data_IF_975107640637
#
_entry.id   IF_975107640637
#
_cell.length_a   1.000
_cell.length_b   1.000
_cell.length_c   1.000
_cell.angle_alpha   90.00
_cell.angle_beta   90.00
_cell.angle_gamma   90.00
#
_symmetry.space_group_name_H-M   'P 1'
#
loop_
_entity.id
_entity.type
_entity.pdbx_description
1 polymer ?
#
# COMPACT_ATOMS: atom_id res chain seq x y z
N UNK A 1 -16.68 -1.79 -14.82
CA UNK A 1 -16.89 -0.53 -13.02
C UNK A 1 -15.74 -0.67 -12.45
N UNK A 2 -15.18 0.66 -11.90
CA UNK A 2 -13.84 0.58 -11.26
C UNK A 2 -13.95 0.36 -10.01
N UNK A 3 -12.87 -0.37 -9.51
CA UNK A 3 -12.61 -1.05 -8.24
C UNK A 3 -12.94 -0.38 -7.22
N UNK A 4 -13.50 -0.95 -5.83
CA UNK A 4 -13.68 -0.42 -4.63
C UNK A 4 -12.63 0.10 -3.97
N UNK A 5 -11.54 0.30 -4.47
CA UNK A 5 -10.34 0.73 -4.41
C UNK A 5 -9.49 0.70 -5.14
N UNK A 6 -7.82 1.87 -4.61
CA UNK A 6 -6.58 1.26 -5.74
C UNK A 6 -5.46 1.63 -5.25
N UNK A 7 -4.76 1.17 -5.74
CA UNK A 7 -3.60 0.92 -5.82
C UNK A 7 -2.57 1.75 -6.18
N UNK A 8 -2.22 2.91 -5.43
CA UNK A 8 -1.10 3.86 -5.89
C UNK A 8 0.36 3.40 -5.65
N UNK A 9 0.93 3.45 -6.63
CA UNK A 9 2.79 3.22 -6.72
C UNK A 9 3.09 4.71 -6.44
N UNK A 10 4.09 4.22 -5.20
CA UNK A 10 5.10 5.67 -5.18
C UNK A 10 6.02 5.26 -5.36
N UNK A 11 7.35 5.64 -5.88
CA UNK A 11 8.62 5.52 -6.87
C UNK A 11 9.20 6.20 -6.13
N UNK A 12 10.39 4.93 -5.92
CA UNK A 12 11.42 4.94 -4.66
C UNK A 12 12.70 5.62 -5.46
N UNK A 13 12.60 6.27 -4.69
CA UNK A 13 14.02 7.37 -5.02
C UNK A 13 15.43 6.54 -3.77
N UNK A 14 16.23 6.04 -4.98
CA UNK A 14 17.95 5.65 -4.55
C UNK A 14 19.03 6.33 -4.85
N UNK A 15 20.00 6.50 -3.32
CA UNK A 15 21.00 7.34 -3.36
C UNK A 15 22.17 6.83 -3.45
N UNK A 16 23.33 7.54 -4.01
CA UNK A 16 24.55 7.31 -3.73
C UNK A 16 25.35 6.44 -2.69
N UNK A 17 24.41 6.73 -1.48
CA UNK A 17 24.90 6.59 -0.24
C UNK A 17 24.10 4.85 0.18
N UNK A 18 23.41 4.54 -0.57
CA UNK A 18 22.16 3.00 -0.27
C UNK A 18 21.62 3.53 0.32
N UNK A 19 20.21 2.38 0.23
CA UNK A 19 19.24 2.72 0.95
C UNK A 19 18.28 3.23 0.08
N UNK A 20 16.89 3.55 0.95
CA UNK A 20 15.73 4.06 0.02
C UNK A 20 14.90 4.91 0.28
N UNK A 21 14.63 5.94 -0.60
CA UNK A 21 13.65 6.62 -0.08
C UNK A 21 12.58 6.97 -0.90
N UNK A 22 10.99 7.00 -0.58
CA UNK A 22 9.76 7.13 -0.21
C UNK A 22 9.75 8.17 -0.09
N UNK A 23 9.13 9.34 -0.67
CA UNK A 23 8.30 10.46 -0.45
C UNK A 23 6.88 10.90 -0.59
N UNK A 24 5.93 10.79 -0.24
CA UNK A 24 4.62 11.10 -0.51
C UNK A 24 4.41 13.02 -0.40
N UNK A 25 3.27 13.26 -0.86
CA UNK A 25 2.75 14.61 -0.22
C UNK A 25 1.27 14.88 -0.89
N UNK A 26 0.51 15.76 -0.47
CA UNK A 26 -0.62 16.25 -1.51
C UNK A 26 -0.43 17.19 -2.62
N UNK A 27 -1.49 16.53 -3.75
CA UNK A 27 -0.76 17.02 -5.12
C UNK A 27 -2.19 16.26 -5.75
N UNK A 28 -1.87 16.77 -7.07
CA UNK A 28 -2.70 16.31 -8.33
C UNK A 28 -1.85 15.76 -9.31
N UNK A 29 -0.33 16.45 -9.30
CA UNK A 29 0.34 15.76 -10.14
C UNK A 29 2.09 16.42 -10.13
N UNK A 30 3.20 15.60 -9.79
CA UNK A 30 3.47 14.58 -11.20
C UNK A 30 3.88 13.32 -10.54
N UNK A 31 4.20 12.98 -9.30
CA UNK A 31 4.60 11.91 -8.59
C UNK A 31 4.51 11.91 -7.38
N UNK A 32 4.09 10.78 -7.01
CA UNK A 32 3.79 10.83 -5.27
C UNK A 32 3.15 11.25 -4.72
N UNK A 33 2.06 11.39 -5.45
CA UNK A 33 1.19 12.89 -5.02
C UNK A 33 -0.22 11.77 -4.01
N UNK A 34 -0.48 12.70 -3.36
CA UNK A 34 -1.92 12.17 -2.18
C UNK A 34 -2.95 12.87 -3.09
N UNK A 35 -4.30 11.77 -2.89
CA UNK A 35 -5.26 13.04 -3.97
C UNK A 35 -5.86 13.66 -2.82
N UNK A 36 -5.76 13.51 -1.35
CA UNK A 36 -6.24 14.84 -0.39
C UNK A 36 -5.24 14.94 0.28
N UNK A 37 -5.49 16.26 0.89
CA UNK A 37 -4.79 17.01 2.21
C UNK A 37 -4.64 16.30 3.28
N UNK A 38 -3.24 16.00 3.88
CA UNK A 38 -2.96 15.07 5.05
C UNK A 38 -3.27 15.64 6.20
N UNK A 39 -4.48 14.87 7.61
CA UNK A 39 -5.17 15.19 8.41
C UNK A 39 -5.21 14.47 9.29
N UNK A 40 -4.43 12.77 9.08
CA UNK A 40 -3.76 12.58 10.34
C UNK A 40 -2.71 11.40 10.04
N UNK A 41 -1.78 11.05 10.56
CA UNK A 41 -0.86 9.31 10.27
C UNK A 41 -0.98 8.50 11.59
N UNK A 42 -0.82 7.66 11.36
CA UNK A 42 -1.36 6.15 12.68
C UNK A 42 -0.46 5.35 11.60
N UNK A 43 0.48 4.61 12.66
CA UNK A 43 1.89 3.85 12.44
C UNK A 43 0.66 2.41 13.25
N UNK A 44 0.52 1.47 13.17
CA UNK A 44 0.03 0.24 13.82
C UNK A 44 1.36 -1.22 13.61
N UNK A 45 1.77 -1.20 14.57
CA UNK A 45 2.88 -2.62 14.72
C UNK A 45 2.18 -3.88 15.62
N UNK A 46 2.89 -4.86 16.17
CA UNK A 46 2.47 -5.60 17.03
C UNK A 46 1.37 -6.40 17.14
N UNK A 47 1.25 -6.55 15.31
CA UNK A 47 -0.27 -7.77 15.30
C UNK A 47 0.00 -8.72 15.63
N UNK A 48 -0.66 -10.17 15.54
CA UNK A 48 -0.62 -11.21 16.13
C UNK A 48 -0.75 -11.88 14.45
N UNK A 49 -0.32 -12.87 13.79
CA UNK A 49 -0.87 -13.49 12.75
C UNK A 49 -2.52 -13.92 12.39
N UNK A 50 -3.41 -14.43 13.78
CA UNK A 50 -4.83 -14.28 13.43
C UNK A 50 -5.60 -13.42 14.47
N UNK A 51 -4.44 -12.26 14.43
CA UNK A 51 -5.08 -10.53 14.80
C UNK A 51 -6.08 -10.49 13.49
N UNK A 52 -7.50 -10.56 14.04
CA UNK A 52 -8.61 -9.32 12.99
C UNK A 52 -8.67 -8.09 13.55
N UNK A 53 -8.47 -7.21 12.25
CA UNK A 53 -8.75 -5.43 12.88
C UNK A 53 -9.48 -5.08 11.79
N UNK A 54 -9.93 -3.92 11.89
CA UNK A 54 -10.83 -3.56 10.59
C UNK A 54 -12.08 -3.60 11.15
N UNK A 55 -13.00 -3.83 11.10
CA UNK A 55 -14.51 -4.67 11.26
C UNK A 55 -15.39 -3.04 11.45
N UNK A 56 -14.74 -1.96 10.31
CA UNK A 56 -15.82 -0.36 10.39
C UNK A 56 -15.72 0.15 8.71
N UNK A 57 -16.60 0.96 8.46
CA UNK A 57 -16.29 1.66 6.94
C UNK A 57 -16.15 3.22 8.16
N UNK A 58 -16.39 4.06 7.14
CA UNK A 58 -16.65 5.54 7.45
C UNK A 58 -16.89 6.42 6.43
N UNK A 59 -17.42 7.44 6.87
CA UNK A 59 -18.95 8.57 6.45
C UNK A 59 -17.64 9.83 5.11
N UNK A 60 -16.52 9.97 5.70
CA UNK A 60 -15.87 10.88 4.84
C UNK A 60 -13.79 10.61 4.97
N UNK A 61 -13.61 9.77 5.86
CA UNK A 61 -12.32 9.51 5.89
C UNK A 61 -12.00 8.72 4.77
N UNK A 62 -11.16 9.32 4.01
CA UNK A 62 -10.25 8.56 2.96
C UNK A 62 -9.00 8.12 3.28
N UNK A 63 -8.53 6.87 2.90
CA UNK A 63 -6.74 6.60 3.93
C UNK A 63 -6.38 6.18 2.75
N UNK A 64 -4.48 6.07 3.17
CA UNK A 64 -3.62 5.39 2.13
C UNK A 64 -2.40 4.57 3.05
N UNK A 65 -2.77 3.18 3.07
CA UNK A 65 -2.06 2.17 3.62
C UNK A 65 -0.76 1.95 2.98
N UNK A 66 0.24 1.74 3.58
CA UNK A 66 1.41 1.14 3.14
C UNK A 66 2.12 0.24 3.84
N UNK A 67 2.46 -0.73 3.77
CA UNK A 67 3.00 -1.72 4.67
C UNK A 67 4.47 -1.51 4.32
N UNK A 68 5.05 -0.50 5.26
CA UNK A 68 6.43 -0.82 5.69
C UNK A 68 7.17 -1.56 5.71
N UNK A 69 6.33 -2.43 6.88
CA UNK A 69 7.44 -4.21 7.00
C UNK A 69 6.34 -5.22 6.86
N UNK A 70 6.75 -6.33 6.55
CA UNK A 70 5.67 -7.46 6.15
C UNK A 70 4.83 -7.21 5.36
N UNK A 71 3.25 -8.01 5.72
CA UNK A 71 2.44 -7.42 4.97
C UNK A 71 0.92 -7.66 5.73
N UNK A 72 -0.41 -7.66 4.88
CA UNK A 72 -1.44 -8.41 5.68
C UNK A 72 -2.58 -8.65 4.25
N UNK A 73 -3.54 -8.89 4.47
CA UNK A 73 -5.13 -9.33 3.81
C UNK A 73 -5.75 -8.10 4.21
N UNK A 74 -6.74 -7.58 3.31
CA UNK A 74 -7.83 -7.16 3.45
C UNK A 74 -8.81 -7.03 2.88
N UNK A 75 -10.14 -7.30 3.06
CA UNK A 75 -11.23 -7.88 3.10
C UNK A 75 -11.96 -6.54 2.62
N UNK A 76 -12.65 -5.71 1.68
CA UNK A 76 -13.14 -4.70 1.40
C UNK A 76 -14.51 -5.06 0.66
N UNK A 77 -15.85 -4.19 0.94
CA UNK A 77 -17.26 -4.43 1.10
C UNK A 77 -17.62 -3.42 0.43
N UNK A 78 -18.27 -3.13 -0.44
CA UNK A 78 -19.10 -1.73 -0.80
C UNK A 78 -20.95 -1.88 0.18
N UNK A 79 -21.67 -2.50 0.69
CA UNK A 79 -22.53 -3.37 1.16
C UNK A 79 -23.70 -3.52 0.09
N UNK A 80 -23.65 -3.29 -1.03
CA UNK A 80 -24.04 -3.91 -2.08
C UNK A 80 -24.51 -4.60 -2.60
N UNK A 81 -23.03 -5.60 -2.23
CA UNK A 81 -22.98 -6.74 -2.83
C UNK A 81 -21.40 -7.20 -3.25
N UNK A 82 -20.61 -6.24 -3.48
CA UNK A 82 -19.96 -6.28 -3.80
C UNK A 82 -18.59 -6.89 -2.81
N UNK A 83 -17.46 -7.50 -3.08
CA UNK A 83 -16.09 -8.02 -2.37
C UNK A 83 -15.43 -8.29 -2.88
N UNK A 84 -14.08 -6.91 -2.50
CA UNK A 84 -13.05 -7.21 -3.40
C UNK A 84 -11.86 -7.82 -2.19
N UNK A 85 -10.93 -8.74 -2.74
CA UNK A 85 -9.47 -8.97 -1.78
C UNK A 85 -8.30 -8.69 -2.27
N UNK A 86 -7.33 -8.02 -0.97
CA UNK A 86 -5.93 -7.29 -1.92
C UNK A 86 -5.16 -7.89 -0.71
N UNK A 87 -3.95 -8.41 -1.16
CA UNK A 87 -3.00 -8.39 0.12
C UNK A 87 -1.82 -7.87 -0.25
N UNK A 88 -1.39 -6.96 0.75
CA UNK A 88 -0.85 -5.75 0.89
C UNK A 88 0.88 -6.04 1.67
N UNK A 89 1.75 -6.05 0.99
CA UNK A 89 2.99 -6.28 1.19
C UNK A 89 3.82 -5.48 0.96
N UNK A 90 4.92 -5.19 1.69
CA UNK A 90 6.48 -4.17 1.90
C UNK A 90 7.06 -3.85 0.85
N UNK A 91 6.95 -5.32 -0.17
CA UNK A 91 7.53 -5.83 -1.61
C UNK A 91 6.77 -5.51 -2.54
N UNK A 92 5.10 -6.17 -2.61
CA UNK A 92 4.58 -6.19 -3.56
C UNK A 92 3.19 -6.13 -3.11
N UNK A 93 2.12 -6.32 -3.98
CA UNK A 93 0.60 -5.89 -4.06
C UNK A 93 0.33 -7.61 -4.96
N UNK A 94 -0.99 -8.20 -4.70
CA UNK A 94 -1.53 -9.36 -4.99
C UNK A 94 -2.88 -9.07 -4.90
N UNK A 95 -3.32 -8.83 -6.30
CA UNK A 95 -5.09 -8.61 -6.27
C UNK A 95 -5.72 -9.79 -6.33
N UNK A 96 -6.55 -10.89 -5.48
CA UNK A 96 -7.42 -11.91 -5.39
C UNK A 96 -8.68 -11.66 -5.95
N UNK A 97 -9.14 -11.37 -7.28
CA UNK A 97 -10.37 -11.48 -7.71
C UNK A 97 -11.57 -12.60 -7.94
N UNK A 98 -11.97 -13.22 -6.17
CA UNK A 98 -12.37 -14.18 -6.40
C UNK A 98 -13.92 -14.45 -7.28
N UNK A 99 -13.81 -14.56 -8.82
CA UNK A 99 -15.05 -15.20 -8.88
C UNK A 99 -15.06 -16.59 -9.13
N UNK A 100 -16.61 -16.96 -7.99
CA UNK A 100 -16.37 -18.20 -8.09
C UNK A 100 -17.11 -18.81 -9.32
N UNK A 101 -15.92 -19.84 -9.51
CA UNK A 101 -16.27 -20.68 -10.92
C UNK A 101 -15.39 -22.05 -10.31
N UNK A 102 -16.29 -23.24 -11.19
CA UNK A 102 -15.89 -24.56 -10.94
C UNK A 102 -14.35 -24.95 -11.14
N UNK A 103 -14.13 -26.20 -10.51
CA UNK A 103 -12.57 -26.52 -11.08
C UNK A 103 -12.27 -27.55 -11.61
N UNK A 104 -10.96 -27.42 -11.64
CA UNK A 104 -10.06 -28.62 -12.87
C UNK A 104 -8.39 -28.37 -12.90
N UNK A 105 -7.88 -29.37 -11.92
CA UNK A 105 -7.14 -30.12 -12.07
C UNK A 105 -5.37 -30.13 -13.17
N UNK A 106 -4.58 -29.44 -12.78
CA UNK A 106 -3.06 -30.12 -13.55
C UNK A 106 -1.57 -30.43 -13.02
N UNK A 107 -0.88 -30.85 -13.42
CA UNK A 107 0.32 -31.63 -12.63
C UNK A 107 1.51 -30.73 -13.02
N UNK A 108 2.78 -31.35 -12.19
CA UNK A 108 3.79 -32.04 -12.24
C UNK A 108 5.07 -30.66 -12.40
N UNK A 109 5.75 -30.63 -12.01
CA UNK A 109 7.32 -30.80 -11.54
C UNK A 109 8.65 -31.95 -12.59
N UNK A 110 9.50 -31.46 -12.99
CA UNK A 110 10.93 -30.94 -12.18
C UNK A 110 12.14 -30.24 -12.79
N UNK A 111 12.90 -29.62 -11.67
CA UNK A 111 14.67 -29.98 -11.59
C UNK A 111 15.17 -29.65 -13.30
N UNK A 112 16.12 -29.25 -12.79
CA UNK A 112 17.88 -28.23 -12.99
C UNK A 112 18.21 -27.28 -12.39
N UNK A 113 19.41 -26.93 -12.17
CA UNK A 113 20.92 -27.86 -12.05
C UNK A 113 21.53 -27.09 -10.89
N UNK A 114 22.73 -27.95 -10.74
CA UNK A 114 23.86 -27.42 -9.48
C UNK A 114 25.10 -26.45 -10.31
N UNK A 115 25.25 -25.65 -9.02
CA UNK A 115 27.20 -24.97 -8.43
C UNK A 115 27.79 -24.54 -9.57
N UNK A 116 28.99 -24.08 -8.90
CA UNK A 116 29.49 -24.11 -7.66
C UNK A 116 30.52 -22.04 -6.97
N UNK A 117 31.19 -22.06 -6.43
CA UNK A 117 31.06 -20.68 -5.64
C UNK A 117 32.06 -19.65 -5.97
N UNK A 118 32.43 -18.60 -5.52
CA UNK A 118 33.29 -17.72 -5.26
C UNK A 118 34.01 -16.95 -3.84
N UNK A 119 34.69 -16.84 -3.69
CA UNK A 119 35.81 -16.38 -1.93
C UNK A 119 35.50 -15.22 -1.41
N UNK A 120 35.88 -15.34 -0.14
CA UNK A 120 35.60 -14.10 0.56
C UNK A 120 36.93 -12.84 0.64
N UNK A 121 36.27 -11.72 1.01
CA UNK A 121 36.54 -10.80 2.16
C UNK A 121 38.29 -10.21 2.11
N UNK A 122 38.91 -9.25 2.77
CA UNK A 122 37.94 -7.71 3.33
C UNK A 122 39.04 -6.41 2.90
N UNK A 123 37.99 -5.54 3.52
CA UNK A 123 39.40 -4.26 3.60
C UNK A 123 39.26 -3.30 2.50
N UNK A 124 39.59 -2.22 2.79
CA UNK A 124 39.47 -1.19 3.79
C UNK A 124 39.78 0.51 2.97
N UNK A 125 38.95 1.41 4.22
CA UNK A 125 39.26 2.92 3.64
C UNK A 125 37.95 4.25 3.48
N UNK A 126 37.35 4.30 5.21
CA UNK A 126 36.64 5.38 4.82
C UNK A 126 37.41 6.51 4.78
N UNK A 127 37.43 7.26 3.62
CA UNK A 127 38.03 8.67 3.53
C UNK A 127 36.96 9.33 3.81
N UNK A 128 36.35 10.44 4.47
CA UNK A 128 35.68 11.40 4.67
C UNK A 128 36.08 12.93 4.28
N UNK A 129 35.85 13.20 2.82
CA UNK A 129 36.12 14.93 2.76
C UNK A 129 34.99 15.58 3.62
N UNK A 130 35.57 16.79 4.07
CA UNK A 130 34.62 18.06 4.54
C UNK A 130 33.96 18.76 3.40
N UNK A 131 33.11 19.11 3.61
CA UNK A 131 32.35 20.35 3.06
C UNK A 131 32.63 21.47 2.59
N UNK A 132 32.90 21.75 1.31
CA UNK A 132 31.86 23.22 0.80
C UNK A 132 31.62 22.70 -0.60
N UNK A 133 30.81 23.62 -1.39
CA UNK A 133 30.65 24.22 -2.64
C UNK A 133 29.26 23.42 -3.29
N UNK A 134 28.45 24.91 -3.11
CA UNK A 134 26.77 24.64 -3.82
C UNK A 134 26.66 24.06 -5.48
N UNK A 135 26.36 22.74 -5.73
CA UNK A 135 26.26 22.58 -7.07
C UNK A 135 24.91 21.67 -6.59
N UNK A 136 23.65 22.03 -7.33
CA UNK A 136 22.92 21.12 -7.69
C UNK A 136 22.88 19.81 -8.11
N UNK A 137 22.89 18.95 -7.90
CA UNK A 137 23.07 17.49 -8.05
C UNK A 137 22.10 17.12 -9.07
N UNK A 138 22.85 17.27 -10.15
CA UNK A 138 22.53 16.18 -11.50
C UNK A 138 21.55 14.78 -11.29
N UNK A 139 20.12 15.01 -10.81
CA UNK A 139 19.65 13.45 -10.42
C UNK A 139 19.32 13.07 -11.72
N UNK A 140 20.36 12.04 -12.31
CA UNK A 140 20.70 11.62 -13.68
C UNK A 140 19.27 10.70 -13.85
N UNK A 141 17.98 11.07 -13.15
CA UNK A 141 17.06 10.57 -13.94
C UNK A 141 16.32 10.57 -15.31
N UNK A 142 17.26 10.70 -16.79
CA UNK A 142 16.45 10.33 -17.90
C UNK A 142 14.95 10.23 -18.07
N UNK A 143 13.98 11.72 -18.23
CA UNK A 143 12.77 11.82 -17.72
C UNK A 143 11.75 10.74 -18.60
N UNK A 144 12.01 9.66 -19.09
CA UNK A 144 11.26 8.87 -20.16
C UNK A 144 11.75 7.52 -19.76
N UNK A 145 12.39 7.13 -18.60
CA UNK A 145 12.27 5.31 -18.06
C UNK A 145 11.83 5.24 -17.56
N UNK A 146 10.36 4.56 -17.77
CA UNK A 146 9.66 3.62 -16.93
C UNK A 146 10.01 3.15 -15.76
N UNK A 147 9.45 3.07 -14.43
CA UNK A 147 9.96 2.48 -13.21
C UNK A 147 9.86 1.09 -13.32
N UNK A 148 11.05 0.48 -12.92
CA UNK A 148 10.64 -0.90 -12.98
C UNK A 148 10.43 -1.18 -11.38
N UNK A 149 9.25 -2.79 -11.19
CA UNK A 149 8.56 -3.00 -10.56
C UNK A 149 9.32 -3.02 -9.03
N UNK A 150 10.69 -2.80 -8.75
CA UNK A 150 11.48 -3.11 -7.75
C UNK A 150 11.72 -1.42 -7.30
N UNK A 151 11.18 -0.17 -8.15
CA UNK A 151 11.30 0.83 -7.76
C UNK A 151 9.99 1.41 -7.12
N UNK A 152 9.04 0.51 -7.29
CA UNK A 152 7.56 1.67 -6.48
C UNK A 152 7.47 0.61 -5.27
N UNK A 153 6.86 0.97 -4.33
CA UNK A 153 6.48 1.05 -3.00
C UNK A 153 4.73 0.91 -3.46
N UNK A 154 4.14 -0.05 -3.15
CA UNK A 154 3.24 -0.01 -3.24
C UNK A 154 1.77 0.53 -1.57
N UNK A 155 1.26 1.09 -2.56
CA UNK A 155 0.31 1.70 -1.44
C UNK A 155 -1.61 1.79 -1.69
N UNK A 156 -2.11 0.94 -0.88
CA UNK A 156 -3.70 1.10 -0.75
C UNK A 156 -4.53 2.39 -0.13
N UNK A 157 -5.15 2.76 -1.38
CA UNK A 157 -6.03 3.50 -1.13
C UNK A 157 -7.63 3.30 -0.85
N UNK A 158 -7.93 3.51 0.10
CA UNK A 158 -9.24 3.27 0.73
C UNK A 158 -10.11 4.23 0.61
N UNK A 159 -11.62 4.13 -0.03
CA UNK A 159 -12.79 5.22 0.05
C UNK A 159 -13.62 5.47 1.24
N UNK A 160 -14.56 6.59 1.93
CA UNK A 160 -15.45 6.46 2.64
C UNK A 160 -16.06 5.30 2.20
N UNK A 161 -17.08 5.03 2.98
CA UNK A 161 -18.25 4.01 2.34
C UNK A 161 -17.90 2.54 1.81
N UNK A 162 -16.38 2.56 2.21
CA UNK A 162 -16.15 0.85 2.19
C UNK A 162 -15.64 0.57 3.83
N UNK A 163 -16.56 -0.89 3.69
CA UNK A 163 -16.27 -1.65 4.88
C UNK A 163 -15.02 -2.24 4.64
N UNK A 164 -13.88 -2.14 5.69
CA UNK A 164 -12.84 -2.69 6.00
C UNK A 164 -12.35 -3.98 6.98
N UNK A 165 -12.09 -4.86 6.69
CA UNK A 165 -11.46 -6.13 7.25
C UNK A 165 -10.11 -6.24 7.25
N UNK A 166 -8.83 -6.35 8.10
CA UNK A 166 -8.02 -6.63 7.90
C UNK A 166 -7.27 -8.23 8.64
N UNK A 167 -5.93 -9.11 7.88
CA UNK A 167 -6.16 -10.22 8.76
C UNK A 167 -5.19 -10.99 8.30
N UNK A 168 -4.37 -12.27 8.84
CA UNK A 168 -3.52 -12.68 7.54
C UNK A 168 -2.10 -11.88 8.14
N UNK A 169 -1.73 -11.54 9.12
CA UNK A 169 -1.12 -10.55 9.51
C UNK A 169 0.47 -11.16 9.45
N UNK A 170 1.25 -10.69 8.60
CA UNK A 170 3.17 -11.35 8.65
C UNK A 170 3.67 -10.96 9.92
N UNK A 171 4.10 -11.94 10.39
CA UNK A 171 5.26 -11.59 11.42
C UNK A 171 6.06 -10.61 11.36
N UNK A 172 5.94 -9.14 12.21
CA UNK A 172 6.70 -8.18 11.90
C UNK A 172 5.94 -7.16 11.22
N UNK A 173 4.96 -7.20 10.71
CA UNK A 173 4.29 -6.35 9.89
C UNK A 173 4.10 -4.96 11.02
N UNK A 174 4.21 -3.94 9.33
CA UNK A 174 4.13 -2.49 9.99
C UNK A 174 3.14 -1.73 9.11
N UNK A 175 2.11 -1.20 9.80
CA UNK A 175 1.32 -0.64 8.47
C UNK A 175 1.45 1.17 8.89
N UNK A 176 2.19 2.19 8.18
CA UNK A 176 2.11 3.37 7.88
C UNK A 176 0.34 3.91 7.31
N UNK A 177 -0.35 4.40 7.51
CA UNK A 177 -1.76 4.73 7.41
C UNK A 177 -1.49 6.51 7.20
N UNK A 178 -1.77 7.06 6.17
CA UNK A 178 -2.22 8.70 6.02
C UNK A 178 -3.56 8.55 5.38
N UNK A 179 -4.22 9.54 6.42
CA UNK A 179 -5.81 9.80 6.00
C UNK A 179 -5.74 11.34 6.15
N UNK A 180 -7.12 11.60 5.01
CA UNK A 180 -7.39 13.10 4.55
C UNK A 180 -8.31 14.19 6.19
N UNK A 181 -8.66 13.86 7.03
CA UNK A 181 -9.16 14.03 7.88
C UNK A 181 -8.73 13.80 9.43
N UNK A 182 -8.89 15.15 10.75
CA UNK A 182 -8.09 13.97 11.63
C UNK A 182 -9.12 13.57 12.49
N UNK A 183 -9.01 12.85 13.42
CA UNK A 183 -9.31 11.54 14.22
C UNK A 183 -11.05 12.28 15.18
N UNK A 184 -12.09 11.66 14.35
CA UNK A 184 -13.47 11.81 14.77
C UNK A 184 -14.05 10.52 14.84
N UNK A 185 -14.28 10.06 16.17
CA UNK A 185 -15.29 9.22 16.43
C UNK A 185 -16.92 8.76 15.77
N UNK A 186 -16.86 10.54 15.48
CA UNK A 186 -18.41 10.02 14.83
C UNK A 186 -18.43 9.72 13.15
N UNK A 187 -16.70 9.80 12.59
CA UNK A 187 -16.93 9.45 11.09
C UNK A 187 -17.51 7.64 11.28
N UNK A 188 -16.95 6.92 12.30
CA UNK A 188 -16.99 5.15 12.35
C UNK A 188 -18.28 5.27 11.88
N UNK A 189 -18.24 3.82 11.50
CA UNK A 189 -19.53 3.08 11.22
C UNK A 189 -19.14 1.97 11.67
N UNK A 190 -19.36 1.57 12.99
CA UNK A 190 -18.85 0.63 13.45
C UNK A 190 -20.10 -1.04 13.76
N UNK A 191 -21.87 -0.56 13.50
CA UNK A 191 -22.53 -1.40 13.16
C UNK A 191 -22.86 -1.70 11.95
N UNK A 192 -22.89 -3.52 11.26
CA UNK A 192 -22.54 -3.77 9.62
C UNK A 192 -24.11 -3.28 9.36
N UNK A 193 -25.13 -3.18 10.19
CA UNK A 193 -26.71 -3.23 9.62
C UNK A 193 -26.76 -1.43 9.58
N UNK A 194 -26.30 -1.06 10.08
CA UNK A 194 -26.15 0.75 10.08
C UNK A 194 -25.51 0.79 8.57
N UNK A 195 -24.39 0.17 8.21
CA UNK A 195 -23.18 0.06 7.12
C UNK A 195 -23.53 0.19 5.80
N UNK A 196 -24.51 -1.45 6.00
CA UNK A 196 -25.81 -1.89 4.69
C UNK A 196 -26.79 -1.04 4.08
N UNK A 197 -27.55 -0.18 5.52
CA UNK A 197 -28.67 0.51 5.00
C UNK A 197 -28.06 2.03 4.14
N UNK A 198 -26.80 2.88 4.82
CA UNK A 198 -26.05 3.90 4.36
C UNK A 198 -25.86 3.00 2.86
N UNK A 199 -25.03 1.94 2.71
CA UNK A 199 -24.66 1.52 0.94
C UNK A 199 -25.80 1.60 0.21
N UNK A 200 -27.46 1.27 0.86
CA UNK A 200 -28.08 1.37 -0.22
C UNK A 200 -28.54 2.95 -0.70
N UNK A 201 -28.13 4.01 0.39
CA UNK A 201 -28.55 5.20 -0.37
C UNK A 201 -27.02 5.82 -1.20
N UNK A 202 -25.79 5.28 -0.76
CA UNK A 202 -24.60 6.14 -1.52
C UNK A 202 -24.34 5.74 -2.99
N UNK A 203 -24.39 7.02 -3.17
CA UNK A 203 -24.13 6.49 -4.92
C UNK A 203 -22.48 6.67 -5.68
N UNK A 204 -21.98 7.24 -4.72
CA UNK A 204 -20.66 7.45 -4.64
C UNK A 204 -19.42 6.18 -4.69
N UNK A 205 -18.49 6.29 -5.76
CA UNK A 205 -16.85 5.52 -5.40
C UNK A 205 -16.20 6.69 -5.29
N UNK A 206 -15.70 7.13 -4.25
CA UNK A 206 -14.82 8.40 -3.73
C UNK A 206 -15.26 9.28 -4.24
N UNK A 207 -14.67 10.48 -3.18
CA UNK A 207 -15.82 11.94 -3.63
C UNK A 207 -14.65 12.74 -4.88
N UNK A 208 -15.52 12.44 -6.01
CA UNK A 208 -15.43 14.11 -6.70
C UNK A 208 -16.43 13.91 -8.13
N UNK A 209 -17.21 14.64 -7.46
CA UNK A 209 -18.62 15.17 -8.70
C UNK A 209 -19.08 16.52 -8.01
N UNK A 210 -18.40 17.53 -8.41
CA UNK A 210 -18.60 18.74 -8.38
C UNK A 210 -17.44 19.58 -8.64
#
# INVERSE_FOLDING_TARGET
MDSIYKIIPFNIKHGNCGGSLVQFQQGVEPENALPFSIGKVLVSSDMNPDDVRGNHAHYETEEIVVALSGGCTFELDDGCGRKETVSLSSSEVSEQRTEVSDGGSGNSNPISDLRPPISASPESNFLYPSQDETGALDIGNSPNSKPQTSDIKPALLLYPHIWRTFYDFEPGTVLLVVANITYDEADYIRDRAEFERIAETWSGLGGSAV
#
